data_IF_129198865593
#
_entry.id   IF_129198865593
#
_cell.length_a   1.000
_cell.length_b   1.000
_cell.length_c   1.000
_cell.angle_alpha   90.00
_cell.angle_beta   90.00
_cell.angle_gamma   90.00
#
_symmetry.space_group_name_H-M   'P 1'
#
loop_
_entity.id
_entity.type
_entity.pdbx_description
1 polymer ?
#
# COMPACT_ATOMS: atom_id res chain seq x y z
N UNK A 1 -39.12 -55.14 1.19
CA UNK A 1 -38.48 -54.19 0.85
C UNK A 1 -37.38 -53.72 1.92
N UNK A 2 -35.69 -53.48 1.85
CA UNK A 2 -35.43 -54.07 2.85
C UNK A 2 -34.59 -52.04 3.26
N UNK A 3 -35.37 -51.90 4.37
CA UNK A 3 -34.77 -50.61 5.20
C UNK A 3 -33.27 -50.03 4.97
N UNK A 4 -32.51 -51.04 5.58
CA UNK A 4 -31.32 -51.10 4.82
C UNK A 4 -30.67 -50.53 3.19
N UNK A 5 -31.22 -50.87 1.86
CA UNK A 5 -30.80 -50.77 1.28
C UNK A 5 -31.29 -49.52 0.56
N UNK A 6 -32.88 -48.69 1.37
CA UNK A 6 -33.51 -47.58 1.22
C UNK A 6 -32.27 -46.41 1.91
N UNK A 7 -31.69 -46.73 2.81
CA UNK A 7 -30.87 -45.74 3.31
C UNK A 7 -29.53 -46.34 2.65
N UNK A 8 -28.74 -46.96 1.98
CA UNK A 8 -27.83 -46.44 1.06
C UNK A 8 -28.04 -45.33 -0.16
N UNK A 9 -29.07 -45.68 -0.53
CA UNK A 9 -29.62 -44.47 -1.63
C UNK A 9 -29.89 -43.43 -1.10
N UNK A 10 -30.48 -43.00 -0.13
CA UNK A 10 -30.65 -41.85 0.63
C UNK A 10 -29.11 -41.34 1.57
N UNK A 11 -28.32 -41.78 2.02
CA UNK A 11 -27.17 -41.43 2.65
C UNK A 11 -26.16 -40.91 1.58
N UNK A 12 -26.10 -41.52 0.66
CA UNK A 12 -24.90 -40.98 -0.79
C UNK A 12 -25.22 -39.44 -1.13
N UNK A 13 -26.73 -38.86 -1.36
CA UNK A 13 -26.98 -37.87 -1.97
C UNK A 13 -26.90 -36.91 -0.41
N UNK A 14 -26.97 -37.35 0.21
CA UNK A 14 -27.47 -36.58 1.62
C UNK A 14 -25.46 -35.81 2.14
N UNK A 15 -24.72 -37.24 2.16
CA UNK A 15 -23.19 -36.64 2.16
C UNK A 15 -22.80 -35.85 1.10
N UNK A 16 -22.77 -36.23 -0.19
CA UNK A 16 -22.55 -35.34 -1.26
C UNK A 16 -23.10 -33.80 -0.97
N UNK A 17 -24.83 -33.57 -0.73
CA UNK A 17 -24.99 -32.06 -0.42
C UNK A 17 -24.88 -31.66 1.03
N UNK A 18 -23.88 -32.27 2.25
CA UNK A 18 -23.13 -31.78 3.03
C UNK A 18 -22.02 -31.40 2.86
N UNK A 19 -21.14 -32.53 2.02
CA UNK A 19 -19.51 -31.52 1.51
C UNK A 19 -20.07 -30.50 0.65
N UNK A 20 -20.86 -29.58 0.35
CA UNK A 20 -21.03 -28.91 -0.22
C UNK A 20 -21.15 -27.19 0.57
N UNK A 21 -21.74 -27.93 1.93
CA UNK A 21 -21.52 -26.91 3.10
C UNK A 21 -20.82 -26.43 3.40
N UNK A 22 -19.35 -26.61 3.12
CA UNK A 22 -18.43 -25.76 3.68
C UNK A 22 -17.83 -24.68 2.74
N UNK A 23 -18.28 -24.99 1.24
CA UNK A 23 -18.02 -24.38 0.12
C UNK A 23 -18.85 -23.03 -0.64
N UNK A 24 -20.45 -23.35 -0.07
CA UNK A 24 -21.55 -22.25 -0.14
C UNK A 24 -21.30 -21.28 1.01
N UNK A 25 -20.68 -21.59 2.18
CA UNK A 25 -20.36 -21.04 3.55
C UNK A 25 -21.29 -20.02 4.24
N UNK A 26 -22.97 -20.54 4.27
CA UNK A 26 -23.73 -19.84 4.90
C UNK A 26 -23.47 -19.35 5.75
N UNK A 27 -23.82 -17.96 6.09
CA UNK A 27 -23.81 -17.11 7.32
C UNK A 27 -21.93 -16.92 7.53
N UNK A 28 -21.28 -17.47 6.57
CA UNK A 28 -19.99 -16.87 6.94
C UNK A 28 -19.24 -17.89 8.02
N UNK A 29 -19.69 -18.82 8.88
CA UNK A 29 -19.31 -19.68 9.67
C UNK A 29 -18.14 -19.94 9.49
N UNK A 30 -18.17 -21.07 8.24
CA UNK A 30 -16.62 -21.73 8.26
C UNK A 30 -15.48 -21.03 8.08
N UNK A 31 -15.77 -19.56 7.44
CA UNK A 31 -14.74 -18.64 7.33
C UNK A 31 -14.39 -17.95 8.54
N UNK A 32 -14.85 -18.14 9.36
CA UNK A 32 -15.09 -17.18 10.63
C UNK A 32 -14.50 -17.91 11.69
N UNK A 33 -14.50 -19.44 11.35
CA UNK A 33 -13.66 -20.56 12.07
C UNK A 33 -12.95 -20.74 11.77
N UNK A 34 -12.10 -20.71 10.05
CA UNK A 34 -10.77 -20.62 9.74
C UNK A 34 -10.59 -19.62 10.66
N UNK A 35 -10.82 -18.28 10.30
CA UNK A 35 -10.03 -17.31 10.58
C UNK A 35 -9.59 -17.11 11.69
N UNK A 36 -10.41 -17.49 12.72
CA UNK A 36 -10.09 -17.85 14.23
C UNK A 36 -8.96 -18.81 14.56
N UNK A 37 -9.28 -20.11 13.91
CA UNK A 37 -8.24 -21.13 14.28
C UNK A 37 -6.96 -20.42 13.86
N UNK A 38 -7.08 -19.55 12.68
CA UNK A 38 -5.47 -19.55 12.42
C UNK A 38 -5.13 -18.48 13.28
N UNK A 39 -5.58 -17.49 13.99
CA UNK A 39 -5.36 -16.32 14.73
C UNK A 39 -4.93 -17.58 16.43
N UNK A 40 -5.56 -18.22 16.54
CA UNK A 40 -4.84 -19.11 17.80
C UNK A 40 -3.57 -19.48 17.28
N UNK A 41 -3.58 -20.24 16.37
CA UNK A 41 -2.51 -21.05 15.88
C UNK A 41 -1.42 -19.70 15.68
N UNK A 42 -1.24 -18.91 15.29
CA UNK A 42 -0.34 -17.49 15.15
C UNK A 42 0.15 -17.09 16.50
N UNK A 43 -0.95 -17.35 17.94
CA UNK A 43 -0.79 -17.28 18.88
C UNK A 43 0.04 -18.11 19.63
N UNK A 44 -0.24 -19.50 19.68
CA UNK A 44 0.17 -20.42 20.01
C UNK A 44 1.82 -20.69 19.71
N UNK A 45 2.24 -20.24 18.05
CA UNK A 45 3.28 -20.54 17.79
C UNK A 45 3.57 -19.50 16.40
N UNK A 46 3.82 -18.36 16.81
CA UNK A 46 3.87 -17.20 15.98
C UNK A 46 5.70 -17.05 15.36
N UNK A 47 5.30 -16.72 13.86
CA UNK A 47 6.68 -16.65 12.81
C UNK A 47 7.29 -15.88 13.78
N UNK A 48 8.47 -16.28 13.65
CA UNK A 48 9.87 -15.55 14.03
C UNK A 48 9.91 -14.61 12.99
N UNK A 49 10.20 -13.57 13.14
CA UNK A 49 10.59 -12.38 12.15
C UNK A 49 12.02 -12.93 12.15
N UNK A 50 11.84 -13.46 11.38
CA UNK A 50 13.54 -13.60 10.34
C UNK A 50 14.18 -12.39 10.15
N UNK A 51 13.69 -10.87 10.26
CA UNK A 51 14.17 -9.59 9.56
C UNK A 51 13.31 -8.83 10.24
N UNK A 52 14.06 -8.07 11.74
CA UNK A 52 12.82 -7.46 12.48
C UNK A 52 13.87 -5.96 11.92
N UNK A 53 15.03 -6.27 11.14
CA UNK A 53 15.94 -5.38 11.17
C UNK A 53 15.75 -4.73 9.64
N UNK A 54 15.59 -5.42 8.57
CA UNK A 54 15.49 -5.60 7.33
C UNK A 54 14.03 -4.40 6.81
N UNK A 55 13.23 -4.02 7.60
CA UNK A 55 12.08 -3.56 6.83
C UNK A 55 11.96 -1.86 7.96
N UNK A 56 12.39 -0.88 7.61
CA UNK A 56 11.67 0.43 8.22
C UNK A 56 10.89 1.02 7.76
N UNK A 57 9.66 1.42 8.46
CA UNK A 57 8.19 1.73 8.26
C UNK A 57 8.84 3.84 8.24
N UNK A 58 8.53 4.27 7.07
CA UNK A 58 9.04 6.10 7.34
C UNK A 58 7.40 6.41 7.22
N UNK A 59 6.53 6.29 8.43
CA UNK A 59 5.32 7.40 8.58
C UNK A 59 5.40 9.12 8.34
N UNK A 60 4.28 9.47 7.72
CA UNK A 60 4.38 10.69 7.73
C UNK A 60 2.70 10.70 8.60
N UNK A 61 3.14 11.30 9.79
CA UNK A 61 2.55 11.35 10.84
C UNK A 61 2.26 13.42 11.15
N UNK A 62 1.54 13.49 12.15
CA UNK A 62 1.26 14.71 12.96
C UNK A 62 2.51 15.34 12.78
N UNK A 63 3.54 14.80 13.30
CA UNK A 63 5.05 15.57 13.48
C UNK A 63 5.47 15.78 12.71
N UNK A 64 5.51 15.03 11.59
CA UNK A 64 5.87 15.10 10.29
C UNK A 64 5.28 16.26 9.37
N UNK A 65 3.92 16.92 9.74
CA UNK A 65 2.92 17.32 8.80
C UNK A 65 3.17 18.63 9.77
N UNK A 66 3.84 18.93 11.21
CA UNK A 66 3.93 20.14 12.11
C UNK A 66 5.20 20.58 11.50
N UNK A 67 6.47 19.62 10.73
CA UNK A 67 7.99 20.06 11.25
C UNK A 67 7.98 20.65 9.31
N UNK A 68 7.10 20.14 8.55
CA UNK A 68 7.69 20.50 7.26
C UNK A 68 6.73 21.25 6.63
N UNK A 69 5.03 20.66 7.17
CA UNK A 69 4.08 21.49 6.63
C UNK A 69 2.81 20.40 5.78
N UNK A 70 2.02 20.92 5.70
CA UNK A 70 0.52 19.96 5.17
C UNK A 70 1.22 19.31 4.04
N UNK A 71 0.78 18.15 3.87
CA UNK A 71 0.65 17.08 2.76
C UNK A 71 -0.21 17.76 1.70
N UNK A 72 -0.28 17.28 0.68
CA UNK A 72 0.74 17.14 0.00
C UNK A 72 2.07 17.58 -0.04
N UNK A 73 3.34 17.45 -0.14
CA UNK A 73 4.39 17.79 0.06
C UNK A 73 5.47 18.12 -1.20
N UNK A 74 5.90 19.12 -1.54
CA UNK A 74 6.65 19.17 -2.46
C UNK A 74 7.25 18.38 -3.35
N UNK A 75 7.26 17.70 -4.45
CA UNK A 75 8.48 16.81 -5.21
C UNK A 75 9.89 16.71 -4.73
N UNK A 76 10.50 17.99 -4.67
CA UNK A 76 11.55 18.35 -4.08
C UNK A 76 11.89 17.81 -2.76
N UNK A 77 10.84 18.09 -1.67
CA UNK A 77 10.91 17.66 -0.05
C UNK A 77 11.38 15.67 -0.06
N UNK A 78 9.88 15.10 -1.31
CA UNK A 78 9.97 13.80 -1.18
C UNK A 78 12.01 13.21 -1.88
N UNK A 79 12.14 14.18 -3.05
CA UNK A 79 13.90 13.93 -3.31
C UNK A 79 14.29 13.98 -2.22
N UNK A 80 14.33 15.03 -1.70
CA UNK A 80 15.15 14.53 -0.05
C UNK A 80 15.33 13.34 0.66
N UNK A 81 13.96 13.19 1.15
CA UNK A 81 13.64 11.98 1.36
C UNK A 81 14.27 10.99 1.06
N UNK A 82 14.37 10.64 -0.72
CA UNK A 82 14.83 9.80 -1.28
C UNK A 82 16.18 9.51 -0.97
N UNK A 83 17.31 11.13 -1.06
CA UNK A 83 18.30 11.29 -1.00
C UNK A 83 19.14 10.47 0.56
N UNK A 84 18.37 10.67 1.12
CA UNK A 84 18.72 10.18 2.46
C UNK A 84 18.52 8.32 2.83
N UNK A 85 17.47 8.13 2.31
CA UNK A 85 17.41 6.83 2.08
C UNK A 85 18.48 5.99 0.64
N UNK A 86 19.18 6.44 0.70
CA UNK A 86 20.12 5.95 -0.31
C UNK A 86 20.87 4.63 -0.13
N UNK A 87 21.10 4.18 1.60
CA UNK A 87 21.57 3.71 1.87
C UNK A 87 20.41 2.21 2.24
N UNK A 88 19.86 2.42 2.07
CA UNK A 88 18.49 1.03 1.87
C UNK A 88 18.53 0.59 0.04
N UNK A 89 18.62 -0.68 0.40
CA UNK A 89 18.33 -1.63 -1.03
C UNK A 89 17.18 -1.61 -2.09
N UNK A 90 15.79 -0.76 -1.00
CA UNK A 90 14.50 -0.52 -1.80
C UNK A 90 14.28 0.49 -1.14
N UNK A 91 13.59 1.23 -1.83
CA UNK A 91 12.42 2.27 -1.24
C UNK A 91 11.03 2.43 -1.84
N UNK A 92 10.39 1.77 -1.23
CA UNK A 92 8.75 1.78 -1.73
C UNK A 92 7.66 2.88 -1.52
N UNK A 93 7.32 3.63 -2.08
CA UNK A 93 6.03 4.14 -1.75
C UNK A 93 4.43 3.80 -1.73
N UNK A 94 4.06 3.75 -0.60
CA UNK A 94 2.15 3.60 -0.88
C UNK A 94 1.22 4.50 -0.84
N UNK A 95 2.08 5.45 -1.71
CA UNK A 95 1.47 7.05 -2.24
C UNK A 95 1.37 6.28 -3.65
N UNK A 96 0.33 7.38 -4.74
CA UNK A 96 -0.28 7.33 -5.55
C UNK A 96 0.48 8.75 -5.98
N UNK A 97 1.11 9.01 -6.93
CA UNK A 97 1.91 10.56 -8.10
C UNK A 97 0.95 10.67 -9.09
N UNK A 98 -0.04 10.86 -8.65
CA UNK A 98 -1.12 10.67 -10.52
C UNK A 98 -0.89 12.19 -10.80
N UNK A 99 -0.69 13.09 -10.32
CA UNK A 99 -0.34 14.16 -10.97
C UNK A 99 0.75 15.26 -10.62
N UNK A 100 1.07 15.94 -11.72
CA UNK A 100 2.26 16.91 -11.41
C UNK A 100 2.32 17.87 -9.96
N UNK A 101 3.66 18.16 -9.63
CA UNK A 101 3.53 18.63 -8.31
C UNK A 101 3.09 20.36 -8.20
N UNK A 102 2.01 20.33 -7.92
CA UNK A 102 1.42 21.98 -7.31
C UNK A 102 2.15 22.98 -7.78
N UNK A 103 3.59 22.93 -6.67
CA UNK A 103 4.51 23.72 -6.41
C UNK A 103 5.68 23.97 -7.46
N UNK A 104 5.33 23.03 -8.51
CA UNK A 104 6.83 23.14 -9.64
C UNK A 104 6.57 23.76 -10.59
N UNK A 105 7.71 24.35 -10.97
CA UNK A 105 8.00 25.58 -11.90
C UNK A 105 6.90 25.46 -12.98
N UNK A 106 6.65 24.05 -13.62
CA UNK A 106 5.32 23.81 -14.88
C UNK A 106 4.34 24.25 -14.40
N UNK A 107 3.61 24.07 -12.84
CA UNK A 107 2.17 24.32 -12.38
C UNK A 107 2.38 26.17 -11.94
N UNK A 108 3.57 26.85 -11.60
CA UNK A 108 3.34 27.99 -11.49
C UNK A 108 3.43 29.04 -12.79
N UNK A 109 4.12 27.99 -13.71
CA UNK A 109 4.07 29.21 -15.06
C UNK A 109 2.25 29.05 -15.27
N UNK A 110 1.61 28.04 -15.51
CA UNK A 110 0.67 27.92 -15.72
C UNK A 110 -1.07 28.93 -14.90
N UNK A 111 -0.53 29.16 -13.59
CA UNK A 111 -1.16 30.26 -12.70
C UNK A 111 -0.42 31.62 -13.04
N UNK A 112 0.67 31.95 -13.46
CA UNK A 112 1.14 33.62 -13.57
C UNK A 112 1.42 33.57 -14.97
N UNK A 113 0.64 33.28 -15.82
CA UNK A 113 0.96 33.69 -17.18
C UNK A 113 1.19 34.78 -17.64
N UNK A 114 0.98 35.74 -17.06
CA UNK A 114 0.61 37.20 -17.37
C UNK A 114 2.07 38.10 -16.29
N UNK A 115 2.59 37.22 -16.22
CA UNK A 115 3.94 38.19 -15.63
C UNK A 115 4.88 37.81 -15.72
N UNK A 116 5.77 38.24 -16.61
CA UNK A 116 6.86 38.24 -17.70
C UNK A 116 8.16 38.14 -16.87
N UNK A 117 8.15 38.89 -16.02
CA UNK A 117 9.50 39.18 -14.86
C UNK A 117 9.62 37.26 -14.19
N UNK A 118 7.96 37.12 -13.66
CA UNK A 118 7.66 35.53 -12.64
C UNK A 118 8.25 34.74 -13.66
N UNK A 119 8.04 34.81 -14.90
CA UNK A 119 8.11 33.43 -16.04
C UNK A 119 9.27 33.43 -16.44
N UNK A 120 10.26 34.86 -16.54
CA UNK A 120 11.48 34.69 -16.51
C UNK A 120 12.44 33.90 -15.42
N UNK A 121 12.01 34.37 -13.76
CA UNK A 121 12.36 33.59 -12.82
C UNK A 121 12.40 32.24 -13.02
N UNK A 122 11.40 31.72 -13.26
CA UNK A 122 10.83 30.15 -13.32
C UNK A 122 11.64 29.32 -13.98
N UNK A 123 12.09 30.30 -14.99
CA UNK A 123 12.51 29.30 -16.20
C UNK A 123 14.01 28.94 -15.43
N UNK A 124 14.60 29.73 -15.10
CA UNK A 124 15.95 29.48 -14.03
C UNK A 124 15.65 28.53 -12.58
N UNK A 125 14.60 27.77 -12.42
CA UNK A 125 14.06 27.01 -11.67
C UNK A 125 13.25 25.73 -12.12
N UNK A 126 14.87 24.68 -11.82
CA UNK A 126 14.18 23.15 -12.09
C UNK A 126 12.82 22.79 -11.44
N UNK A 127 12.10 22.22 -12.23
CA UNK A 127 10.96 21.11 -12.34
C UNK A 127 11.00 20.09 -11.29
N UNK A 128 10.20 20.01 -9.88
CA UNK A 128 9.91 19.63 -8.70
C UNK A 128 10.12 17.79 -9.15
N UNK A 129 9.24 17.67 -10.59
CA UNK A 129 9.25 16.12 -10.21
C UNK A 129 10.62 15.71 -11.36
N UNK A 130 11.17 16.38 -12.11
CA UNK A 130 12.14 16.08 -12.57
C UNK A 130 13.29 16.03 -11.44
N UNK A 131 13.59 16.65 -10.49
CA UNK A 131 14.63 16.25 -9.08
C UNK A 131 13.71 15.41 -8.77
N UNK A 132 12.59 14.91 -8.38
CA UNK A 132 12.09 13.63 -7.42
C UNK A 132 12.46 12.47 -8.84
N UNK A 133 12.23 12.06 -9.96
CA UNK A 133 12.23 11.31 -10.86
C UNK A 133 14.44 11.26 -10.69
N UNK A 134 15.05 12.46 -10.95
CA UNK A 134 16.44 11.87 -10.93
C UNK A 134 17.00 11.44 -9.26
N UNK A 135 16.75 11.83 -8.35
CA UNK A 135 16.54 11.28 -6.88
C UNK A 135 16.09 9.71 -6.64
N UNK A 136 14.97 9.46 -7.46
CA UNK A 136 14.32 7.85 -7.57
C UNK A 136 15.41 7.24 -8.27
N UNK A 137 15.68 8.01 -9.70
CA UNK A 137 17.22 6.78 -10.29
C UNK A 137 18.19 6.82 -10.07
N UNK A 138 18.69 7.51 -9.07
CA UNK A 138 20.04 7.95 -8.38
C UNK A 138 19.95 6.80 -7.04
N UNK A 139 18.85 6.28 -6.50
CA UNK A 139 18.85 5.40 -5.53
C UNK A 139 19.05 4.12 -5.94
N UNK A 140 20.32 3.31 -5.18
CA UNK A 140 20.48 2.49 -5.26
C UNK A 140 21.99 2.10 -5.65
#
# INVERSE_FOLDING_TARGET
MDILKIGKYLLIPFAVLISFVPVLDPFNAFSNLRNNSFDIFQNISPRKSLASDSVIILDINEDSINAIGQWPWPRSTLAELVDKTRLSAVLGFDVVFAENDRTGSKELRKLYKKNELLLSALDKVPNNDDIFADSIRNHG
#
